data_IF_002787200012
#
_entry.id   IF_002787200012
#
_cell.length_a   1.000
_cell.length_b   1.000
_cell.length_c   1.000
_cell.angle_alpha   90.00
_cell.angle_beta   90.00
_cell.angle_gamma   90.00
#
_symmetry.space_group_name_H-M   'P 1'
#
loop_
_entity.id
_entity.type
_entity.pdbx_description
1 polymer ?
#
# COMPACT_ATOMS: atom_id res chain seq x y z
N UNK A 1 30.89 28.37 -51.10
CA UNK A 1 29.77 28.84 -50.63
C UNK A 1 28.74 27.66 -50.53
N UNK A 2 28.37 27.16 -51.92
CA UNK A 2 27.41 26.62 -51.82
C UNK A 2 27.17 25.33 -50.74
N UNK A 3 28.04 24.36 -50.48
CA UNK A 3 28.14 23.37 -49.20
C UNK A 3 27.97 24.22 -47.98
N UNK A 4 28.46 24.98 -47.86
CA UNK A 4 27.90 25.56 -46.50
C UNK A 4 26.43 25.54 -45.90
N UNK A 5 25.54 26.03 -46.93
CA UNK A 5 24.41 26.95 -46.97
C UNK A 5 23.38 25.26 -47.23
N UNK A 6 23.95 24.42 -48.10
CA UNK A 6 23.20 23.16 -48.02
C UNK A 6 23.27 22.23 -46.80
N UNK A 7 24.09 22.30 -46.04
CA UNK A 7 24.48 21.52 -44.64
C UNK A 7 23.83 22.04 -43.60
N UNK A 8 23.59 23.74 -43.68
CA UNK A 8 22.67 23.88 -42.66
C UNK A 8 21.67 24.36 -42.89
N UNK A 9 20.81 23.98 -44.04
CA UNK A 9 19.69 23.69 -44.43
C UNK A 9 19.23 21.98 -44.04
N UNK A 10 19.85 21.19 -44.06
CA UNK A 10 19.92 19.89 -43.94
C UNK A 10 19.64 19.55 -42.10
N UNK A 11 20.52 20.38 -41.47
CA UNK A 11 20.67 20.52 -40.25
C UNK A 11 19.82 20.98 -39.40
N UNK A 12 19.14 22.04 -40.17
CA UNK A 12 18.13 22.74 -39.86
C UNK A 12 16.62 22.04 -39.83
N UNK A 13 16.69 21.16 -41.10
CA UNK A 13 15.24 20.34 -41.22
C UNK A 13 15.15 19.41 -40.55
N UNK A 14 16.20 18.57 -40.15
CA UNK A 14 16.14 17.47 -39.13
C UNK A 14 15.98 17.82 -37.80
N UNK A 15 16.50 19.20 -37.42
CA UNK A 15 16.27 19.72 -35.92
C UNK A 15 14.51 20.13 -35.76
N UNK A 16 14.11 20.33 -37.50
CA UNK A 16 12.46 20.96 -37.40
C UNK A 16 11.36 19.39 -37.17
N UNK A 17 11.85 18.41 -37.88
CA UNK A 17 11.23 17.14 -37.68
C UNK A 17 11.51 16.49 -36.36
N UNK A 18 12.80 16.42 -36.08
CA UNK A 18 12.73 16.05 -34.39
C UNK A 18 12.12 16.80 -33.29
N UNK A 19 11.62 18.49 -33.44
CA UNK A 19 10.82 19.34 -32.25
C UNK A 19 9.36 18.51 -32.79
N UNK A 20 8.86 18.81 -34.24
CA UNK A 20 7.73 18.13 -34.81
C UNK A 20 7.38 16.64 -34.27
N UNK A 21 8.37 15.79 -34.02
CA UNK A 21 7.96 14.39 -33.86
C UNK A 21 7.93 14.35 -32.03
N UNK A 22 8.74 15.15 -31.75
CA UNK A 22 9.08 15.20 -29.94
C UNK A 22 7.47 15.97 -29.65
N UNK A 23 6.78 16.88 -30.07
CA UNK A 23 5.98 17.64 -29.75
C UNK A 23 4.45 16.70 -30.22
N UNK A 24 4.22 15.73 -31.73
CA UNK A 24 3.36 14.97 -31.61
C UNK A 24 3.12 13.67 -30.39
N UNK A 25 4.33 13.16 -29.58
CA UNK A 25 4.27 12.00 -28.83
C UNK A 25 4.22 13.11 -27.54
N UNK A 26 4.01 14.04 -27.75
CA UNK A 26 3.80 14.85 -25.63
C UNK A 26 2.60 14.88 -26.13
N UNK A 27 1.33 15.30 -27.37
CA UNK A 27 0.46 15.59 -27.13
C UNK A 27 -0.48 14.21 -27.13
N UNK A 28 -0.06 13.27 -28.05
CA UNK A 28 -0.18 12.00 -27.93
C UNK A 28 -0.68 11.26 -26.32
N UNK A 29 0.55 11.36 -25.83
CA UNK A 29 0.87 11.01 -24.13
C UNK A 29 -0.17 11.69 -23.53
N UNK A 30 -0.55 13.02 -23.78
CA UNK A 30 -1.18 13.89 -22.88
C UNK A 30 -2.57 13.28 -22.90
N UNK A 31 -2.89 12.93 -24.24
CA UNK A 31 -4.72 12.58 -24.39
C UNK A 31 -4.64 10.97 -24.03
N UNK A 32 -3.45 10.08 -24.21
CA UNK A 32 -3.91 8.65 -23.51
C UNK A 32 -4.13 8.74 -21.99
N UNK A 33 -2.88 9.95 -21.32
CA UNK A 33 -2.95 9.97 -19.70
C UNK A 33 -4.77 10.63 -19.18
N UNK A 34 -5.04 11.56 -20.19
CA UNK A 34 -6.30 11.90 -19.98
C UNK A 34 -7.49 10.94 -20.15
N UNK A 35 -7.33 10.28 -20.97
CA UNK A 35 -8.60 8.82 -21.45
C UNK A 35 -7.93 7.87 -20.36
N UNK A 36 -6.75 7.84 -19.10
CA UNK A 36 -6.83 7.01 -18.48
C UNK A 36 -7.25 7.67 -17.33
N UNK A 37 -6.89 8.43 -16.67
CA UNK A 37 -7.87 9.13 -16.03
C UNK A 37 -9.39 8.72 -16.12
N UNK A 38 -9.82 8.98 -17.10
CA UNK A 38 -11.57 8.78 -17.21
C UNK A 38 -11.52 6.67 -17.25
N UNK A 39 -10.83 6.32 -17.51
CA UNK A 39 -10.88 4.57 -17.83
C UNK A 39 -10.90 4.55 -16.61
N UNK A 40 -9.73 5.01 -15.34
CA UNK A 40 -10.31 4.66 -13.91
C UNK A 40 -11.45 4.74 -12.90
N UNK A 41 -12.16 6.51 -13.33
CA UNK A 41 -13.42 7.03 -12.97
C UNK A 41 -14.36 5.81 -13.08
N UNK A 42 -14.27 5.19 -14.30
CA UNK A 42 -15.32 4.24 -14.79
C UNK A 42 -15.00 3.05 -14.49
N UNK A 43 -13.80 2.62 -14.01
CA UNK A 43 -13.38 1.47 -13.16
C UNK A 43 -13.30 0.29 -14.87
N UNK A 44 -12.95 1.11 -15.84
CA UNK A 44 -12.50 0.05 -17.37
C UNK A 44 -11.40 -0.29 -16.77
N UNK A 45 -11.07 -1.04 -16.45
CA UNK A 45 -9.56 -2.19 -15.95
C UNK A 45 -9.06 -2.45 -17.45
N UNK A 46 -9.88 -3.24 -18.33
CA UNK A 46 -9.04 -3.53 -19.21
C UNK A 46 -8.67 -2.05 -20.29
N UNK A 47 -9.45 -1.05 -20.25
CA UNK A 47 -9.17 0.01 -21.09
C UNK A 47 -7.67 0.78 -20.65
N UNK A 48 -7.99 0.74 -18.80
CA UNK A 48 -6.99 1.58 -18.40
C UNK A 48 -5.35 1.24 -18.60
N UNK A 49 -5.34 -0.90 -18.76
CA UNK A 49 -4.10 -1.37 -19.04
C UNK A 49 -3.72 -1.38 -20.66
N UNK A 50 -4.79 -1.22 -21.19
CA UNK A 50 -4.49 -0.64 -22.74
C UNK A 50 -3.73 0.73 -22.99
N UNK A 51 -4.40 1.48 -22.53
CA UNK A 51 -4.06 3.20 -22.00
C UNK A 51 -2.00 3.54 -21.84
N UNK A 52 -1.95 2.04 -20.44
CA UNK A 52 -0.82 2.38 -19.94
C UNK A 52 0.31 1.52 -20.90
N UNK A 53 -0.24 0.46 -21.39
CA UNK A 53 0.66 0.05 -22.79
C UNK A 53 0.87 0.71 -23.76
N UNK A 54 0.12 1.64 -24.60
CA UNK A 54 -0.02 2.74 -25.21
C UNK A 54 0.72 3.75 -24.67
N UNK A 55 1.40 3.66 -23.69
CA UNK A 55 2.30 4.70 -23.33
C UNK A 55 1.74 6.13 -22.31
N UNK A 56 0.55 5.82 -21.93
CA UNK A 56 0.06 7.35 -20.54
C UNK A 56 0.89 7.09 -19.90
N UNK A 57 0.72 8.40 -19.21
CA UNK A 57 1.66 8.55 -18.26
C UNK A 57 1.22 7.94 -17.20
N UNK A 58 1.82 7.00 -16.23
CA UNK A 58 1.41 6.46 -15.15
C UNK A 58 1.62 7.16 -14.01
N UNK A 59 2.20 8.35 -13.74
CA UNK A 59 3.06 9.40 -12.79
C UNK A 59 2.09 11.10 -13.11
N UNK A 60 0.95 10.27 -13.59
CA UNK A 60 0.19 11.85 -13.76
C UNK A 60 -1.19 11.66 -12.51
N UNK A 61 -1.76 12.84 -12.73
CA UNK A 61 -2.21 13.40 -11.18
C UNK A 61 -3.52 13.82 -11.84
N UNK A 62 -4.93 13.54 -10.99
CA UNK A 62 -5.99 14.24 -11.50
C UNK A 62 -5.80 15.28 -11.63
N UNK A 63 -7.85 15.79 -11.31
CA UNK A 63 -8.03 17.42 -11.57
C UNK A 63 -7.83 17.49 -9.72
N UNK A 64 -7.66 16.62 -9.07
CA UNK A 64 -7.96 17.04 -7.53
C UNK A 64 -6.10 17.14 -7.03
N UNK A 65 -4.94 16.59 -8.23
CA UNK A 65 -3.44 16.98 -7.67
C UNK A 65 -3.38 15.43 -7.37
N UNK A 66 -3.97 14.47 -7.14
CA UNK A 66 -3.81 13.31 -6.38
C UNK A 66 -3.62 12.31 -7.90
N UNK A 67 -2.26 11.65 -7.58
CA UNK A 67 -1.82 10.43 -8.43
C UNK A 67 -2.74 9.59 -8.75
N UNK A 68 -3.19 9.19 -10.08
CA UNK A 68 -4.02 8.27 -10.67
C UNK A 68 -3.51 7.06 -10.51
N UNK A 69 -2.49 6.47 -9.82
CA UNK A 69 -2.61 5.28 -9.28
C UNK A 69 -3.08 4.76 -8.28
N UNK A 70 -3.64 5.89 -7.43
CA UNK A 70 -4.22 6.21 -5.95
C UNK A 70 -5.91 5.48 -6.16
N UNK A 71 -6.39 6.11 -7.81
CA UNK A 71 -7.76 5.35 -7.57
C UNK A 71 -7.66 4.07 -8.53
N UNK A 72 -6.65 3.95 -8.86
CA UNK A 72 -6.13 2.36 -8.64
C UNK A 72 -6.22 1.33 -8.28
N UNK A 73 -5.84 1.62 -7.20
CA UNK A 73 -6.36 1.03 -5.67
C UNK A 73 -7.44 0.78 -5.19
N UNK A 74 -8.05 1.39 -5.52
CA UNK A 74 -10.01 1.71 -5.10
C UNK A 74 -10.32 0.47 -5.73
N UNK A 75 -9.70 0.28 -7.30
CA UNK A 75 -10.10 -0.37 -8.02
C UNK A 75 -10.61 -1.73 -7.48
N UNK A 76 -9.04 -2.25 -7.03
CA UNK A 76 -8.79 -3.66 -6.50
C UNK A 76 -8.15 -4.48 -7.46
N UNK A 77 -7.45 -4.36 -8.27
CA UNK A 77 -6.99 -4.68 -9.21
C UNK A 77 -5.88 -5.05 -9.47
N UNK A 78 -4.49 -6.42 -9.02
CA UNK A 78 -3.45 -6.33 -8.97
C UNK A 78 -2.75 -6.68 -10.55
N UNK A 79 -4.05 -7.02 -11.49
CA UNK A 79 -3.56 -6.86 -12.75
C UNK A 79 -3.46 -5.64 -13.18
N UNK A 80 -4.23 -4.57 -12.67
CA UNK A 80 -3.98 -3.11 -13.02
C UNK A 80 -3.02 -2.41 -12.40
N UNK A 81 -3.05 -2.14 -11.29
CA UNK A 81 -1.80 -2.09 -10.21
C UNK A 81 -0.24 -2.60 -11.02
N UNK A 82 -0.22 -3.81 -10.95
CA UNK A 82 0.81 -4.22 -12.24
C UNK A 82 1.29 -3.76 -13.57
N UNK A 83 -0.04 -3.33 -14.54
CA UNK A 83 0.36 -2.65 -15.80
C UNK A 83 1.33 -0.80 -15.01
N UNK A 84 0.34 -0.23 -13.95
CA UNK A 84 1.35 0.83 -13.65
C UNK A 84 2.59 0.79 -13.05
N UNK A 85 2.97 -0.28 -12.13
CA UNK A 85 4.26 -0.72 -12.63
C UNK A 85 5.19 -1.07 -13.58
N UNK A 86 4.33 -1.53 -14.52
CA UNK A 86 5.37 -2.54 -15.46
C UNK A 86 5.25 -0.92 -16.82
N UNK A 87 4.61 0.32 -16.31
CA UNK A 87 4.44 1.55 -17.17
C UNK A 87 5.59 2.25 -16.48
N UNK A 88 6.19 1.97 -15.27
CA UNK A 88 7.03 3.22 -14.40
C UNK A 88 6.43 3.95 -13.65
N UNK A 89 5.43 3.61 -13.04
CA UNK A 89 4.92 4.70 -12.02
C UNK A 89 6.34 4.59 -10.86
N UNK A 90 5.86 5.45 -10.18
CA UNK A 90 6.67 5.79 -8.81
C UNK A 90 5.85 5.39 -7.74
N UNK A 91 6.56 4.24 -7.22
CA UNK A 91 5.65 3.09 -6.33
C UNK A 91 5.85 3.86 -4.66
N UNK A 92 6.57 5.08 -4.49
CA UNK A 92 6.87 5.19 -3.35
C UNK A 92 6.68 6.77 -3.45
N UNK A 93 5.55 7.60 -4.19
CA UNK A 93 4.52 8.40 -4.99
C UNK A 93 3.82 8.44 -3.63
N UNK A 94 3.31 9.71 -3.37
CA UNK A 94 2.54 10.44 -1.99
C UNK A 94 1.32 11.24 -2.78
N UNK A 95 0.21 10.74 -1.21
CA UNK A 95 -0.87 12.14 -1.71
C UNK A 95 -0.92 12.72 -0.37
N UNK A 96 -1.93 13.56 -0.07
CA UNK A 96 -2.45 13.84 0.89
C UNK A 96 -4.20 13.71 1.45
N UNK A 97 -4.68 13.70 2.31
CA UNK A 97 -6.06 13.41 2.63
C UNK A 97 -6.11 14.04 3.99
N UNK A 98 -7.36 14.90 4.29
CA UNK A 98 -7.26 15.19 5.68
C UNK A 98 -6.38 15.50 6.49
N UNK A 99 -5.07 15.85 5.86
CA UNK A 99 -3.75 16.70 6.62
C UNK A 99 -2.83 15.16 6.78
N UNK A 100 -3.33 14.05 6.60
CA UNK A 100 -2.49 12.77 6.57
C UNK A 100 -1.61 12.89 5.03
N UNK A 101 -0.43 12.11 5.22
CA UNK A 101 0.37 11.36 4.15
C UNK A 101 0.01 10.23 3.58
N UNK A 102 -0.48 9.73 3.19
CA UNK A 102 -1.05 8.67 1.87
C UNK A 102 0.43 8.10 1.10
N UNK A 103 0.55 7.16 1.87
CA UNK A 103 1.62 6.29 0.47
C UNK A 103 0.84 5.10 -0.11
N UNK A 104 1.12 4.70 -1.42
CA UNK A 104 0.96 3.72 -2.16
C UNK A 104 0.19 2.50 -1.06
N UNK A 105 1.55 1.98 -0.31
CA UNK A 105 1.31 0.86 0.47
C UNK A 105 -0.04 1.31 1.99
N UNK A 106 -0.13 2.07 2.42
CA UNK A 106 -0.93 2.66 3.26
C UNK A 106 -2.48 2.84 2.91
N UNK A 107 -2.44 2.86 1.24
CA UNK A 107 -3.66 2.87 0.69
C UNK A 107 -4.41 2.02 0.37
N UNK A 108 -3.44 0.79 0.25
CA UNK A 108 -3.89 -0.94 -0.03
C UNK A 108 -5.16 -0.94 0.97
N UNK A 109 -6.66 -1.52 0.07
CA UNK A 109 -8.04 -1.70 1.26
C UNK A 109 -7.82 -0.78 2.01
N UNK A 110 -7.69 0.47 2.06
CA UNK A 110 -7.94 1.76 3.14
C UNK A 110 -9.04 1.72 2.97
N UNK A 111 -10.32 1.51 2.69
CA UNK A 111 -11.89 1.62 2.39
C UNK A 111 -12.13 -0.26 3.13
N UNK A 112 -11.71 -0.96 3.09
CA UNK A 112 -11.71 -2.31 3.07
C UNK A 112 -12.00 -2.96 4.55
N UNK A 113 -12.99 -3.23 4.83
CA UNK A 113 -13.43 -3.55 6.67
C UNK A 113 -12.60 -5.39 6.55
N UNK A 114 -12.21 -6.16 5.48
CA UNK A 114 -11.42 -7.19 5.30
C UNK A 114 -10.48 -7.02 3.93
N UNK A 115 -9.24 -7.41 4.44
CA UNK A 115 -8.08 -7.54 3.80
C UNK A 115 -8.56 -8.24 2.58
N UNK A 116 -9.24 -8.60 1.61
CA UNK A 116 -8.92 -10.02 0.56
C UNK A 116 -7.84 -10.54 -0.15
N UNK A 117 -7.90 -11.65 -0.63
CA UNK A 117 -6.11 -11.88 -1.32
C UNK A 117 -6.11 -10.83 -2.72
N UNK A 118 -6.52 -10.08 -3.47
CA UNK A 118 -6.33 -9.20 -4.17
C UNK A 118 -5.28 -7.83 -3.34
N UNK A 119 -5.82 -7.66 -2.19
CA UNK A 119 -5.15 -6.06 -1.55
C UNK A 119 -3.67 -6.88 -1.28
N UNK A 120 -3.22 -8.41 -0.47
CA UNK A 120 -2.64 -8.86 -0.38
C UNK A 120 -1.73 -9.11 -1.53
N UNK A 121 -2.35 -8.74 -2.61
CA UNK A 121 -1.41 -9.15 -3.30
C UNK A 121 -0.50 -7.62 -4.41
N UNK A 122 -1.80 -6.79 -4.47
CA UNK A 122 -1.79 -5.63 -4.50
C UNK A 122 -0.14 -4.96 -3.54
N UNK A 123 -0.21 -5.56 -2.39
CA UNK A 123 0.76 -4.70 -1.56
C UNK A 123 1.74 -5.60 -1.28
N UNK A 124 1.75 -7.02 -1.71
CA UNK A 124 3.09 -7.67 -2.20
C UNK A 124 3.72 -7.02 -3.75
N UNK A 125 3.18 -6.50 -4.69
CA UNK A 125 3.37 -6.28 -6.30
C UNK A 125 4.16 -4.81 -5.69
N UNK A 126 3.59 -3.89 -4.79
CA UNK A 126 4.17 -2.60 -4.63
C UNK A 126 5.47 -2.85 -3.60
N UNK A 127 5.24 -4.06 -2.42
CA UNK A 127 6.90 -4.18 -1.71
C UNK A 127 7.89 -4.71 -2.86
N UNK A 128 7.48 -5.65 -3.43
CA UNK A 128 8.26 -6.21 -4.80
C UNK A 128 9.03 -5.66 -5.50
N UNK A 129 8.39 -4.02 -5.90
CA UNK A 129 8.55 -3.05 -6.82
C UNK A 129 9.40 -1.84 -6.07
N UNK A 130 9.81 -2.37 -4.58
CA UNK A 130 10.85 -1.32 -4.14
C UNK A 130 10.09 -0.30 -3.41
N UNK A 131 8.83 -0.19 -3.29
CA UNK A 131 7.79 0.89 -2.29
C UNK A 131 8.38 0.89 -0.84
N UNK A 132 8.38 1.89 0.24
CA UNK A 132 9.47 1.74 1.07
C UNK A 132 7.98 1.79 2.12
N UNK A 133 8.51 0.68 2.74
CA UNK A 133 7.28 0.47 3.96
C UNK A 133 7.18 1.65 4.88
N UNK A 134 8.36 2.61 5.38
CA UNK A 134 8.88 2.98 6.44
C UNK A 134 8.59 4.59 6.05
N UNK A 135 8.04 4.95 4.57
CA UNK A 135 7.58 6.07 4.11
C UNK A 135 6.39 7.22 4.79
N UNK A 136 6.70 7.84 5.11
CA UNK A 136 5.92 9.18 5.95
C UNK A 136 6.17 8.90 7.36
N UNK A 137 5.69 9.80 8.02
CA UNK A 137 5.81 10.42 9.22
C UNK A 137 5.13 9.07 10.15
N UNK A 138 3.91 8.53 9.79
CA UNK A 138 2.76 7.55 10.45
C UNK A 138 3.54 6.22 10.11
N UNK A 139 3.44 4.89 11.26
CA UNK A 139 3.92 3.49 10.66
C UNK A 139 2.86 3.25 10.05
N UNK A 140 3.58 2.60 9.08
CA UNK A 140 2.56 1.69 7.53
C UNK A 140 1.75 1.02 7.95
N UNK A 141 2.09 -0.32 9.66
CA UNK A 141 1.41 -0.88 10.12
C UNK A 141 0.27 0.04 11.07
N UNK A 142 0.47 1.35 11.65
CA UNK A 142 -0.82 1.57 12.26
C UNK A 142 -1.72 2.33 11.18
N UNK A 143 -1.02 2.89 10.00
CA UNK A 143 -1.85 3.45 8.94
C UNK A 143 -2.54 2.35 8.18
N UNK A 144 -2.33 1.15 8.04
CA UNK A 144 -2.69 0.27 7.53
C UNK A 144 -3.50 -0.46 9.04
N UNK A 145 -3.87 -0.19 10.03
CA UNK A 145 -4.33 -0.57 10.92
C UNK A 145 -5.40 0.76 11.82
N UNK A 146 -5.85 1.79 10.87
CA UNK A 146 -6.24 2.75 11.67
C UNK A 146 -7.58 3.66 11.45
N UNK A 147 -7.84 3.10 9.91
CA UNK A 147 -8.97 3.59 8.82
C UNK A 147 -10.44 3.72 9.60
N UNK A 148 -10.59 3.50 11.01
CA UNK A 148 -12.14 2.99 11.42
C UNK A 148 -12.12 3.02 12.37
N UNK A 149 -12.26 4.09 13.50
CA UNK A 149 -12.27 5.22 14.53
C UNK A 149 -12.83 4.77 15.01
N UNK A 150 -14.00 2.97 15.52
CA UNK A 150 -14.65 2.33 15.96
C UNK A 150 -14.07 1.01 16.73
N UNK A 151 -13.54 0.68 15.72
CA UNK A 151 -12.55 -0.74 16.61
C UNK A 151 -11.41 -1.17 16.19
N UNK A 152 -10.26 -1.30 16.54
CA UNK A 152 -8.67 -1.54 16.45
C UNK A 152 -8.71 -3.06 15.77
N UNK A 153 -9.88 -3.84 15.50
CA UNK A 153 -10.18 -5.30 15.12
C UNK A 153 -9.87 -5.45 13.83
N UNK A 154 -11.08 -4.42 12.95
CA UNK A 154 -11.50 -4.83 11.71
C UNK A 154 -10.17 -4.69 10.43
N UNK A 155 -8.57 -4.79 10.80
CA UNK A 155 -7.42 -4.87 10.11
C UNK A 155 -6.47 -5.66 10.36
N UNK A 156 -6.83 -6.48 11.37
CA UNK A 156 -5.30 -7.37 12.41
C UNK A 156 -5.67 -8.55 10.99
N UNK A 157 -4.42 -8.09 9.84
CA UNK A 157 -4.16 -9.18 9.26
C UNK A 157 -2.53 -9.61 9.75
N UNK A 158 -2.53 -10.82 9.92
CA UNK A 158 -1.27 -11.07 10.11
C UNK A 158 -0.26 -11.33 8.86
N UNK A 159 -0.95 -11.81 7.96
CA UNK A 159 -0.62 -11.44 6.95
C UNK A 159 0.55 -10.50 6.51
N UNK A 160 -0.85 -9.21 6.14
CA UNK A 160 0.04 -8.40 6.00
C UNK A 160 0.62 -7.60 6.88
N UNK A 161 0.88 -8.02 8.07
CA UNK A 161 2.01 -7.01 9.31
C UNK A 161 3.17 -8.09 8.62
N UNK A 162 3.28 -9.15 8.70
CA UNK A 162 4.30 -10.30 8.12
C UNK A 162 4.99 -9.73 6.92
N UNK A 163 4.29 -9.69 6.27
CA UNK A 163 4.55 -9.36 4.48
C UNK A 163 5.67 -7.73 4.38
N UNK A 164 5.17 -6.69 5.46
CA UNK A 164 5.42 -5.52 5.52
C UNK A 164 6.88 -5.63 6.59
N UNK A 165 6.63 -7.11 8.02
CA UNK A 165 7.91 -7.18 8.54
C UNK A 165 8.75 -7.77 7.61
N UNK A 166 8.67 -8.35 6.59
CA UNK A 166 9.67 -8.94 5.51
C UNK A 166 10.85 -8.42 4.77
N UNK A 167 9.63 -7.12 4.34
CA UNK A 167 10.29 -6.13 3.62
C UNK A 167 11.08 -4.62 4.46
N UNK A 168 10.98 -4.77 5.86
CA UNK A 168 12.09 -4.31 6.12
C UNK A 168 11.01 -2.97 6.77
N UNK A 169 9.46 -3.21 7.27
CA UNK A 169 8.92 -2.30 7.79
C UNK A 169 9.36 -2.17 9.21
N UNK A 170 9.74 -1.23 9.85
CA UNK A 170 9.77 -1.00 11.16
C UNK A 170 8.69 -0.70 12.48
N UNK A 171 9.21 -1.34 12.93
CA UNK A 171 7.93 -0.76 14.65
C UNK A 171 8.51 0.92 14.90
N UNK A 172 7.21 1.26 15.23
CA UNK A 172 7.19 2.55 15.66
C UNK A 172 7.06 2.38 17.29
N UNK A 173 6.77 3.58 17.76
CA UNK A 173 5.72 3.96 18.89
C UNK A 173 4.06 3.50 18.48
N UNK A 174 3.84 2.23 19.64
CA UNK A 174 2.60 1.93 19.74
C UNK A 174 2.09 1.17 18.64
N UNK A 175 3.26 0.29 17.78
CA UNK A 175 3.06 -0.69 16.76
C UNK A 175 2.49 -2.22 17.57
N UNK A 176 3.71 -2.14 18.90
CA UNK A 176 3.14 -3.22 19.38
C UNK A 176 1.96 -3.20 20.12
N UNK A 177 1.82 -2.01 20.36
CA UNK A 177 0.44 -2.23 21.09
C UNK A 177 -0.08 -2.45 20.12
N UNK A 178 -0.56 -1.96 19.55
CA UNK A 178 -1.91 -2.39 17.88
C UNK A 178 -1.68 -3.95 17.83
N UNK A 179 -0.66 -4.12 17.51
CA UNK A 179 -0.40 -5.79 17.28
C UNK A 179 -1.02 -6.24 18.31
N UNK A 180 -0.41 -5.88 19.84
CA UNK A 180 -0.96 -6.85 20.44
C UNK A 180 -2.89 -6.50 21.15
N UNK A 181 -3.78 -5.47 20.43
CA UNK A 181 -4.70 -5.08 20.48
C UNK A 181 -5.47 -5.78 19.40
N UNK A 182 -4.96 -6.19 18.52
CA UNK A 182 -5.74 -6.97 17.08
C UNK A 182 -5.80 -8.36 17.41
N UNK A 183 -5.33 -8.73 18.78
CA UNK A 183 -5.25 -10.08 19.33
C UNK A 183 -6.82 -10.28 20.20
N UNK A 184 -7.21 -9.10 20.89
CA UNK A 184 -8.44 -9.17 21.50
C UNK A 184 -9.58 -9.22 20.68
N UNK A 185 -9.78 -9.34 19.56
CA UNK A 185 -10.79 -9.68 18.53
C UNK A 185 -10.66 -11.12 17.56
N UNK A 186 -10.46 -11.55 18.12
CA UNK A 186 -9.95 -13.29 17.33
C UNK A 186 -10.95 -13.91 17.01
N UNK A 187 -12.83 -13.14 17.03
CA UNK A 187 -13.53 -13.97 16.75
C UNK A 187 -14.41 -13.23 16.09
N UNK A 188 -13.88 -11.57 15.58
CA UNK A 188 -15.09 -10.74 14.90
C UNK A 188 -14.66 -10.81 13.16
N UNK A 189 -13.89 -11.86 12.69
CA UNK A 189 -13.31 -11.52 11.44
C UNK A 189 -13.32 -13.02 10.85
N UNK A 190 -13.37 -13.40 9.33
CA UNK A 190 -13.57 -14.63 8.67
C UNK A 190 -12.13 -15.44 8.56
N UNK A 191 -11.27 -15.06 9.12
CA UNK A 191 -10.06 -15.43 9.23
C UNK A 191 -9.93 -15.68 11.11
N UNK A 192 -10.31 -17.21 10.98
CA UNK A 192 -10.38 -17.94 12.45
C UNK A 192 -8.77 -17.74 12.89
N UNK A 193 -8.88 -17.94 13.99
CA UNK A 193 -7.59 -17.54 14.90
C UNK A 193 -6.44 -16.33 14.67
N UNK A 194 -6.99 -15.42 13.76
CA UNK A 194 -6.19 -14.58 13.41
C UNK A 194 -5.47 -13.47 14.45
N UNK A 195 -6.39 -13.24 15.67
CA UNK A 195 -5.48 -12.71 17.03
C UNK A 195 -3.98 -13.61 17.51
N UNK A 196 -4.48 -15.47 17.46
CA UNK A 196 -3.29 -15.75 18.10
C UNK A 196 -2.24 -15.84 16.81
N UNK A 197 -2.64 -15.58 15.44
CA UNK A 197 -1.21 -15.67 14.60
C UNK A 197 -0.67 -14.28 14.89
N UNK A 198 -1.23 -13.27 15.09
CA UNK A 198 -1.11 -11.84 15.83
C UNK A 198 0.52 -12.15 16.71
N UNK A 199 -0.14 -13.06 17.95
CA UNK A 199 0.36 -12.75 19.00
C UNK A 199 1.96 -13.89 18.61
N UNK A 200 1.33 -14.88 17.92
CA UNK A 200 2.70 -15.84 17.47
C UNK A 200 3.81 -14.68 16.32
N UNK A 201 2.94 -14.13 15.75
CA UNK A 201 4.16 -12.95 14.70
C UNK A 201 5.01 -11.95 16.33
N UNK A 202 4.02 -11.55 16.97
CA UNK A 202 4.62 -10.60 17.83
C UNK A 202 5.64 -11.18 18.42
N UNK A 203 5.39 -12.10 18.71
CA UNK A 203 6.52 -13.14 19.43
C UNK A 203 8.20 -13.35 19.15
N UNK A 204 8.13 -13.42 17.55
CA UNK A 204 8.97 -13.36 16.80
C UNK A 204 9.92 -12.25 16.68
N UNK A 205 9.15 -11.28 16.76
CA UNK A 205 9.57 -9.98 16.71
C UNK A 205 11.11 -9.53 18.04
N UNK A 206 12.15 -8.72 17.16
CA UNK A 206 13.23 -8.41 18.38
C UNK A 206 13.09 -7.29 19.36
N UNK A 207 11.64 -8.02 20.09
CA UNK A 207 11.48 -6.52 20.79
C UNK A 207 12.22 -7.06 22.40
N UNK A 208 12.89 -5.81 23.02
CA UNK A 208 13.53 -6.11 24.15
C UNK A 208 12.85 -7.09 25.55
N UNK A 209 13.58 -7.71 26.25
CA UNK A 209 12.56 -8.43 27.35
C UNK A 209 11.65 -7.79 28.38
N UNK A 210 12.28 -6.40 28.52
CA UNK A 210 12.58 -5.50 29.52
C UNK A 210 10.71 -4.76 28.67
N UNK A 211 10.80 -4.81 27.52
CA UNK A 211 9.26 -4.37 27.18
C UNK A 211 8.31 -4.89 26.89
N UNK A 212 9.11 -6.54 26.52
CA UNK A 212 8.13 -7.82 26.28
C UNK A 212 7.13 -7.95 27.42
N UNK A 213 7.68 -8.46 28.78
CA UNK A 213 7.28 -8.88 29.51
C UNK A 213 5.97 -8.35 30.51
N UNK A 214 5.89 -6.69 30.29
CA UNK A 214 5.00 -5.60 30.76
C UNK A 214 4.41 -5.97 29.66
N UNK A 215 4.62 -6.10 28.20
CA UNK A 215 3.33 -5.90 27.55
C UNK A 215 2.61 -7.34 27.48
N UNK A 216 3.07 -8.43 27.55
CA UNK A 216 2.43 -9.74 27.10
C UNK A 216 1.64 -9.35 29.16
N UNK A 217 1.99 -9.19 29.91
CA UNK A 217 1.29 -9.02 31.16
C UNK A 217 -0.06 -7.98 30.92
N UNK A 218 0.31 -6.83 30.59
CA UNK A 218 -1.00 -5.81 30.20
C UNK A 218 -2.01 -6.68 29.33
N UNK A 219 -1.31 -7.79 27.71
CA UNK A 219 -2.36 -8.32 27.14
C UNK A 219 -3.08 -9.65 27.67
N UNK A 220 -2.27 -10.32 28.32
CA UNK A 220 -3.00 -11.48 29.29
C UNK A 220 -4.73 -10.29 29.96
N UNK A 221 -3.94 -9.22 30.30
CA UNK A 221 -5.25 -8.49 31.34
C UNK A 221 -6.11 -8.17 30.65
N UNK A 222 -6.04 -7.75 29.52
CA UNK A 222 -6.75 -6.90 28.59
C UNK A 222 -7.92 -8.06 27.98
N UNK A 223 -7.17 -9.33 27.27
CA UNK A 223 -8.12 -10.43 26.96
C UNK A 223 -8.88 -11.01 27.95
N UNK A 224 -8.68 -11.57 28.92
CA UNK A 224 -9.19 -11.55 30.08
C UNK A 224 -10.26 -11.10 30.41
N UNK A 225 -10.37 -9.23 30.35
CA UNK A 225 -11.46 -8.22 30.89
C UNK A 225 -12.29 -8.95 29.49
N UNK A 226 -12.08 -9.50 28.33
CA UNK A 226 -12.92 -9.37 27.16
C UNK A 226 -13.40 -10.87 26.82
N UNK A 227 -13.42 -11.49 27.86
CA UNK A 227 -13.08 -13.45 27.61
C UNK A 227 -14.45 -13.71 27.94
N UNK A 228 -15.87 -12.75 27.42
CA UNK A 228 -17.02 -13.95 28.29
C UNK A 228 -17.59 -14.57 28.06
N UNK A 229 -17.05 -15.02 26.27
CA UNK A 229 -17.64 -16.21 25.91
C UNK A 229 -16.10 -17.60 25.98
N UNK A 230 -14.92 -17.01 26.78
CA UNK A 230 -13.92 -18.71 26.83
C UNK A 230 -13.16 -18.31 24.68
N UNK A 231 -13.59 -16.90 24.01
CA UNK A 231 -12.83 -16.90 22.80
C UNK A 231 -11.01 -16.70 22.95
N UNK A 232 -10.63 -15.90 24.08
CA UNK A 232 -8.98 -15.52 24.23
C UNK A 232 -8.44 -16.46 24.96
N UNK A 233 -9.45 -17.84 24.93
CA UNK A 233 -8.21 -18.90 26.37
C UNK A 233 -6.89 -19.36 25.77
N UNK A 234 -7.13 -19.95 24.13
CA UNK A 234 -5.92 -20.22 23.33
C UNK A 234 -4.63 -19.33 23.54
N UNK A 235 -5.07 -17.61 23.23
CA UNK A 235 -4.07 -16.79 23.31
C UNK A 235 -3.76 -16.38 24.53
N UNK A 236 -4.48 -16.17 25.94
CA UNK A 236 -4.37 -16.49 27.24
C UNK A 236 -2.98 -17.29 27.63
N UNK A 237 -3.26 -18.80 27.21
CA UNK A 237 -2.42 -19.74 27.08
C UNK A 237 -1.11 -19.39 26.75
N UNK A 238 -1.27 -19.05 25.40
CA UNK A 238 -0.06 -19.26 24.68
C UNK A 238 0.89 -17.92 24.99
N UNK A 239 -0.04 -16.30 25.89
CA UNK A 239 0.98 -15.82 26.47
C UNK A 239 1.59 -16.14 27.35
N UNK A 240 0.91 -16.93 28.40
CA UNK A 240 1.13 -17.12 29.74
C UNK A 240 2.29 -18.21 29.42
N UNK A 241 2.06 -19.30 28.75
CA UNK A 241 3.76 -20.20 28.43
C UNK A 241 4.60 -19.66 28.25
N UNK A 242 5.02 -18.08 27.30
CA UNK A 242 5.96 -17.30 27.30
C UNK A 242 6.32 -16.58 28.53
N UNK A 243 6.00 -16.48 29.40
CA UNK A 243 6.00 -15.86 30.84
C UNK A 243 6.69 -16.30 32.03
N UNK A 244 7.17 -18.11 31.62
CA UNK A 244 7.41 -18.74 32.42
C UNK A 244 8.64 -19.05 31.96
#
# INVERSE_FOLDING_TARGET
>A
MKGRTLFVGLVALSAILASTGARYQARRRAELTRQLGSALSLDNKPRAIQLLKLGANPNAKGHDGIPLVFGALDIESPALLKAFITAGVDVNTTSTEEGRVRTLLSSVGHYAEVLYPAQIEEMKLLLDAGANPNLGPESVIQANMGGCGHCGACWSNPRQVALLLKHGAKLRKGDTAAILEAALYDDVGEEKDSGTAMIRLWLKLPVPVKERRPAIANTIHELARYNSAGHNNKTIALLKNEMR
#
